data_IF_292668474113
#
_entry.id   IF_292668474113
#
_cell.length_a   1.000
_cell.length_b   1.000
_cell.length_c   1.000
_cell.angle_alpha   90.00
_cell.angle_beta   90.00
_cell.angle_gamma   90.00
#
_symmetry.space_group_name_H-M   'P 1'
#
loop_
_entity.id
_entity.type
_entity.pdbx_description
1 polymer ?
#
# COMPACT_ATOMS: atom_id res chain seq x y z
N UNK A 1 88.26 -11.32 26.05
CA UNK A 1 87.54 -10.73 27.06
C UNK A 1 86.59 -10.11 26.37
N UNK A 2 85.31 -10.16 26.52
CA UNK A 2 84.23 -9.61 26.12
C UNK A 2 83.63 -8.43 24.71
N UNK A 3 83.09 -8.81 23.79
CA UNK A 3 81.75 -9.04 23.38
C UNK A 3 81.58 -7.30 23.28
N UNK A 4 80.67 -7.04 22.13
CA UNK A 4 79.26 -6.65 21.88
C UNK A 4 78.92 -6.68 20.44
N UNK A 5 77.74 -7.07 20.06
CA UNK A 5 77.19 -7.56 19.04
C UNK A 5 77.04 -6.25 18.14
N UNK A 6 77.00 -6.23 16.90
CA UNK A 6 76.77 -5.48 16.21
C UNK A 6 74.82 -5.71 15.80
N UNK A 7 74.15 -4.80 15.68
CA UNK A 7 72.75 -4.72 15.77
C UNK A 7 72.49 -4.35 14.37
N UNK A 8 71.34 -5.53 14.04
CA UNK A 8 70.70 -5.09 12.72
C UNK A 8 69.61 -4.17 12.07
N UNK A 9 69.91 -2.96 11.43
CA UNK A 9 68.91 -2.38 10.78
C UNK A 9 68.51 -2.80 9.28
N UNK A 10 67.30 -3.20 9.73
CA UNK A 10 66.79 -3.64 7.80
C UNK A 10 65.83 -2.39 7.61
N UNK A 11 66.23 -1.61 6.46
CA UNK A 11 65.56 -0.67 5.55
C UNK A 11 64.54 -1.35 4.57
N UNK A 12 63.72 -1.18 4.69
CA UNK A 12 62.19 -0.38 4.44
C UNK A 12 62.25 0.19 2.73
N UNK A 13 61.28 -1.23 2.51
CA UNK A 13 60.28 -0.61 1.40
C UNK A 13 60.88 0.42 -0.06
N UNK A 14 60.55 -0.64 -1.21
CA UNK A 14 59.89 -0.20 -2.57
C UNK A 14 59.09 -1.04 -3.40
N UNK A 15 57.55 -1.01 -2.30
CA UNK A 15 56.47 -1.77 -3.58
C UNK A 15 56.11 -0.51 -4.28
N UNK A 16 56.10 -0.39 -5.50
CA UNK A 16 55.87 0.02 -6.64
C UNK A 16 54.17 -0.11 -6.69
N UNK A 17 53.14 0.41 -5.80
CA UNK A 17 51.59 0.55 -6.15
C UNK A 17 51.63 1.17 -7.04
N UNK A 18 50.96 0.84 -8.50
CA UNK A 18 50.36 1.38 -9.66
C UNK A 18 49.38 1.98 -9.13
N UNK A 19 49.04 3.45 -9.01
CA UNK A 19 47.66 4.25 -8.94
C UNK A 19 46.73 4.37 -10.14
N UNK A 20 45.82 3.39 -9.92
CA UNK A 20 44.54 3.27 -11.61
C UNK A 20 43.82 4.34 -11.02
N UNK A 21 44.04 5.54 -12.00
CA UNK A 21 42.91 6.72 -11.64
C UNK A 21 42.07 6.42 -12.57
N UNK A 22 41.10 6.02 -11.87
CA UNK A 22 39.49 6.05 -12.69
C UNK A 22 38.78 7.33 -12.29
N UNK A 23 38.44 7.68 -13.70
CA UNK A 23 37.95 9.04 -13.91
C UNK A 23 36.20 8.67 -13.49
N UNK A 24 35.96 9.36 -12.67
CA UNK A 24 33.81 9.34 -13.04
C UNK A 24 33.55 9.23 -14.07
N UNK A 25 33.33 8.88 -15.38
CA UNK A 25 32.23 8.83 -16.02
C UNK A 25 30.33 9.87 -16.02
N UNK A 26 30.80 10.89 -15.73
CA UNK A 26 29.38 11.72 -15.61
C UNK A 26 28.57 11.07 -16.98
N UNK A 27 27.74 10.56 -16.48
CA UNK A 27 26.71 9.85 -17.74
C UNK A 27 25.53 11.08 -17.61
N UNK A 28 25.44 12.01 -18.44
CA UNK A 28 24.32 12.43 -18.26
C UNK A 28 23.22 12.03 -19.39
N UNK A 29 21.54 10.93 -18.78
CA UNK A 29 21.28 10.75 -19.73
C UNK A 29 20.41 11.70 -19.99
N UNK A 30 20.59 11.98 -21.63
CA UNK A 30 19.32 12.64 -22.44
C UNK A 30 17.80 12.43 -21.83
N UNK A 31 17.33 12.98 -22.16
CA UNK A 31 15.71 13.18 -22.04
C UNK A 31 15.14 12.28 -22.97
N UNK A 32 15.18 11.45 -23.38
CA UNK A 32 14.51 10.65 -24.27
C UNK A 32 13.18 10.56 -23.92
N UNK A 33 12.11 11.22 -25.02
CA UNK A 33 10.46 11.46 -24.38
C UNK A 33 9.84 9.94 -25.15
N UNK A 34 10.39 9.05 -24.63
CA UNK A 34 9.62 7.30 -24.59
C UNK A 34 8.95 7.30 -24.26
N UNK A 35 7.54 7.08 -24.94
CA UNK A 35 6.06 6.02 -23.98
C UNK A 35 6.73 5.29 -22.79
N UNK A 36 6.79 5.56 -21.95
CA UNK A 36 7.18 3.97 -20.94
C UNK A 36 5.78 3.66 -20.68
N UNK A 37 5.13 2.61 -21.10
CA UNK A 37 4.29 1.67 -21.05
C UNK A 37 4.33 1.90 -19.44
N UNK A 38 3.23 2.19 -18.47
CA UNK A 38 2.55 2.31 -17.07
C UNK A 38 3.06 0.66 -16.56
N UNK A 39 3.57 0.84 -15.70
CA UNK A 39 4.01 -0.98 -15.30
C UNK A 39 2.68 -1.00 -14.66
N UNK A 40 1.50 -1.31 -15.31
CA UNK A 40 0.54 -1.56 -14.33
C UNK A 40 0.72 -3.14 -13.78
N UNK A 41 0.86 -2.94 -12.28
CA UNK A 41 0.04 -4.41 -11.57
C UNK A 41 -0.62 -5.26 -12.57
N UNK A 42 -0.88 -5.72 -13.42
CA UNK A 42 -1.13 -6.59 -14.25
C UNK A 42 -1.41 -7.84 -13.29
N UNK A 43 -2.74 -7.12 -11.89
CA UNK A 43 -3.26 -8.37 -11.51
C UNK A 43 -4.91 -9.03 -12.62
N UNK A 44 -4.66 -10.00 -13.05
CA UNK A 44 -5.65 -10.37 -13.99
C UNK A 44 -7.41 -10.82 -13.66
N UNK A 45 -7.65 -9.15 -13.47
CA UNK A 45 -8.66 -9.17 -13.26
C UNK A 45 -9.52 -8.04 -14.55
N UNK A 46 -9.99 -8.87 -15.49
CA UNK A 46 -10.26 -7.90 -16.96
C UNK A 46 -11.73 -7.85 -16.64
N UNK A 47 -12.67 -8.23 -15.20
CA UNK A 47 -14.17 -7.99 -15.42
C UNK A 47 -14.50 -7.29 -13.71
N UNK A 48 -14.55 -5.97 -13.85
CA UNK A 48 -14.79 -5.18 -12.77
C UNK A 48 -16.33 -5.24 -12.43
N UNK A 49 -16.70 -5.76 -10.99
CA UNK A 49 -18.42 -5.93 -10.73
C UNK A 49 -18.74 -4.24 -10.75
N UNK A 50 -20.18 -4.51 -11.52
CA UNK A 50 -20.47 -3.05 -11.69
C UNK A 50 -21.27 -2.42 -10.51
N UNK A 51 -21.40 -1.30 -10.49
CA UNK A 51 -22.15 -0.74 -8.86
C UNK A 51 -23.31 -1.84 -8.64
N UNK A 52 -24.19 -1.99 -9.86
CA UNK A 52 -25.52 -2.82 -9.93
C UNK A 52 -25.41 -4.38 -9.00
N UNK A 53 -23.67 -4.89 -9.70
CA UNK A 53 -23.89 -5.97 -9.18
C UNK A 53 -23.28 -6.07 -7.65
N UNK A 54 -22.09 -4.50 -7.28
CA UNK A 54 -22.15 -4.57 -5.68
C UNK A 54 -23.51 -4.06 -4.87
N UNK A 55 -24.04 -3.76 -5.34
CA UNK A 55 -25.33 -3.17 -4.73
C UNK A 55 -26.33 -4.62 -4.77
N UNK A 56 -26.47 -5.67 -5.61
CA UNK A 56 -27.14 -7.11 -5.55
C UNK A 56 -26.24 -7.91 -4.50
N UNK A 57 -25.50 -7.78 -4.46
CA UNK A 57 -24.09 -8.52 -3.80
C UNK A 57 -24.06 -8.09 -2.14
N UNK A 58 -24.48 -6.47 -1.87
CA UNK A 58 -24.33 -6.35 -0.38
C UNK A 58 -25.58 -6.74 0.44
N UNK A 59 -26.28 -7.48 -0.03
CA UNK A 59 -27.39 -8.18 0.67
C UNK A 59 -26.85 -9.43 0.97
N UNK A 60 -26.00 -10.28 0.42
CA UNK A 60 -25.39 -11.92 0.63
C UNK A 60 -24.26 -11.29 1.29
N UNK A 61 -23.51 -10.35 1.22
CA UNK A 61 -22.37 -10.21 2.17
C UNK A 61 -22.63 -9.90 3.43
N UNK A 62 -21.74 -10.69 4.27
CA UNK A 62 -22.07 -10.11 6.10
C UNK A 62 -20.89 -9.75 6.39
N UNK A 63 -19.95 -9.30 7.72
CA UNK A 63 -19.05 -9.80 8.75
C UNK A 63 -19.18 -10.67 9.69
N UNK A 64 -18.62 -11.67 9.89
CA UNK A 64 -18.74 -12.35 10.51
C UNK A 64 -17.84 -12.14 11.91
N UNK A 65 -18.08 -11.08 12.85
CA UNK A 65 -16.98 -10.95 14.07
C UNK A 65 -16.11 -12.15 14.63
N UNK A 66 -16.38 -13.28 14.80
CA UNK A 66 -16.34 -14.40 15.72
C UNK A 66 -14.73 -15.18 14.57
N UNK A 67 -14.96 -14.73 12.92
CA UNK A 67 -13.79 -15.40 12.28
C UNK A 67 -13.11 -13.73 11.72
N UNK A 68 -13.83 -12.78 12.52
CA UNK A 68 -12.99 -11.67 11.54
C UNK A 68 -12.63 -11.60 10.18
N UNK A 69 -13.97 -12.06 9.48
CA UNK A 69 -13.63 -12.42 7.97
C UNK A 69 -14.87 -11.71 7.26
N UNK A 70 -15.38 -11.45 5.95
CA UNK A 70 -16.39 -11.21 5.16
C UNK A 70 -16.58 -12.64 4.82
N UNK A 71 -17.96 -12.79 4.72
CA UNK A 71 -18.66 -14.55 4.26
C UNK A 71 -19.97 -13.97 3.03
N UNK A 72 -20.24 -14.55 2.58
CA UNK A 72 -21.04 -14.79 1.01
C UNK A 72 -22.10 -15.77 1.27
N UNK A 73 -23.05 -15.60 1.68
CA UNK A 73 -24.56 -16.30 1.69
C UNK A 73 -24.61 -16.72 0.35
N UNK A 74 -25.12 -18.18 0.21
CA UNK A 74 -25.25 -19.25 -0.57
C UNK A 74 -26.41 -18.80 -1.54
N UNK A 75 -27.26 -18.18 -0.60
CA UNK A 75 -28.73 -17.69 -1.60
C UNK A 75 -28.17 -17.18 -3.21
N UNK A 76 -26.41 -16.17 -2.72
CA UNK A 76 -26.50 -15.45 -3.95
C UNK A 76 -26.57 -16.11 -5.03
N UNK A 77 -26.63 -17.37 -4.92
CA UNK A 77 -26.77 -18.32 -6.29
C UNK A 77 -28.05 -18.02 -7.14
N UNK A 78 -29.04 -17.49 -6.48
CA UNK A 78 -30.44 -17.03 -6.70
C UNK A 78 -30.88 -15.90 -7.64
N UNK A 79 -30.10 -14.82 -7.26
CA UNK A 79 -29.45 -13.28 -7.48
C UNK A 79 -28.54 -12.79 -8.48
N UNK A 80 -27.65 -13.54 -8.80
CA UNK A 80 -26.20 -13.09 -9.74
C UNK A 80 -25.94 -14.34 -10.57
N UNK A 81 -25.75 -14.07 -11.41
CA UNK A 81 -24.71 -14.85 -12.81
C UNK A 81 -23.69 -15.90 -12.09
N UNK A 82 -23.17 -17.16 -12.55
CA UNK A 82 -22.22 -17.60 -12.04
C UNK A 82 -20.97 -16.98 -12.55
N UNK A 83 -20.86 -16.28 -12.82
CA UNK A 83 -19.92 -15.80 -13.36
C UNK A 83 -19.12 -14.40 -12.28
N UNK A 84 -20.35 -13.98 -12.32
CA UNK A 84 -20.69 -12.42 -11.07
C UNK A 84 -20.43 -12.92 -9.73
N UNK A 85 -21.30 -14.08 -9.17
CA UNK A 85 -20.66 -14.67 -7.72
C UNK A 85 -19.43 -15.16 -8.04
N UNK A 86 -18.65 -16.05 -8.81
CA UNK A 86 -17.08 -15.74 -8.80
C UNK A 86 -16.14 -15.11 -8.69
N UNK A 87 -16.58 -13.38 -9.21
CA UNK A 87 -16.13 -12.39 -8.99
C UNK A 87 -16.34 -11.68 -7.22
N UNK A 88 -17.71 -11.86 -6.90
CA UNK A 88 -17.58 -11.23 -5.34
C UNK A 88 -17.22 -12.53 -4.68
N UNK A 89 -16.92 -13.48 -4.62
CA UNK A 89 -16.34 -14.85 -4.05
C UNK A 89 -15.10 -14.17 -3.92
N UNK A 90 -14.02 -14.36 -4.80
CA UNK A 90 -12.84 -13.71 -5.00
C UNK A 90 -12.67 -12.27 -4.49
N UNK A 91 -13.50 -10.85 -4.71
CA UNK A 91 -13.21 -10.12 -4.19
C UNK A 91 -13.03 -10.19 -2.45
N UNK A 92 -13.94 -11.11 -1.92
CA UNK A 92 -13.81 -11.42 -0.65
C UNK A 92 -12.82 -12.07 -0.32
N UNK A 93 -12.76 -13.12 -0.99
CA UNK A 93 -11.84 -13.80 -0.48
C UNK A 93 -9.90 -12.91 -0.45
N UNK A 94 -10.01 -11.87 -1.11
CA UNK A 94 -8.82 -11.13 -1.28
C UNK A 94 -9.10 -9.82 -0.20
N UNK A 95 -10.01 -9.12 -0.13
CA UNK A 95 -10.04 -8.86 0.98
C UNK A 95 -9.76 -8.96 2.69
N UNK A 96 -10.06 -10.98 2.75
CA UNK A 96 -10.11 -11.47 3.85
C UNK A 96 -7.95 -11.85 4.19
N UNK A 97 -7.84 -12.18 3.11
CA UNK A 97 -6.38 -11.40 3.01
C UNK A 97 -5.90 -10.71 3.74
N UNK A 98 -6.10 -10.07 2.91
CA UNK A 98 -5.81 -8.04 3.25
C UNK A 98 -6.17 -7.54 4.70
N UNK A 99 -7.48 -8.02 4.74
CA UNK A 99 -7.61 -8.12 6.46
C UNK A 99 -7.07 -8.63 7.17
N UNK A 100 -6.33 -10.02 7.61
CA UNK A 100 -5.84 -10.87 8.20
C UNK A 100 -4.11 -10.24 8.37
N UNK A 101 -3.85 -9.79 7.51
CA UNK A 101 -2.76 -8.94 7.09
C UNK A 101 -2.70 -7.35 7.86
N UNK A 102 -3.33 -6.56 7.69
CA UNK A 102 -4.15 -5.52 9.27
C UNK A 102 -4.18 -5.80 10.09
N UNK A 103 -4.68 -7.02 10.78
CA UNK A 103 -4.93 -7.33 12.13
C UNK A 103 -3.44 -7.77 12.64
N UNK A 104 -2.29 -7.94 12.03
CA UNK A 104 -0.84 -8.17 12.21
C UNK A 104 -0.43 -7.03 12.76
N UNK A 105 -1.01 -5.80 12.06
CA UNK A 105 -0.30 -4.80 12.06
C UNK A 105 -1.25 -3.78 13.43
N UNK A 106 0.08 -3.28 14.00
CA UNK A 106 -0.87 -2.82 15.38
C UNK A 106 0.08 -1.57 15.31
N UNK A 107 0.16 -0.89 13.75
CA UNK A 107 0.65 0.54 13.69
C UNK A 107 -0.29 1.34 13.22
N UNK A 108 -1.52 0.49 12.66
CA UNK A 108 -2.84 1.32 12.13
C UNK A 108 -3.49 1.09 12.86
N UNK A 109 -4.58 1.55 12.78
CA UNK A 109 -6.11 1.35 13.43
C UNK A 109 -6.68 0.96 12.55
N UNK A 110 -6.95 -0.86 12.65
CA UNK A 110 -8.25 -1.22 11.05
C UNK A 110 -9.62 -1.45 11.59
N UNK A 111 -10.83 -1.56 11.00
CA UNK A 111 -11.80 -1.17 11.00
C UNK A 111 -12.51 -2.40 10.13
N UNK A 112 -14.07 -3.22 10.19
CA UNK A 112 -14.01 -3.06 9.29
C UNK A 112 -15.50 -3.35 9.36
N UNK A 113 -16.23 -2.87 7.68
CA UNK A 113 -17.30 -2.46 8.15
C UNK A 113 -18.84 -3.16 6.48
N UNK A 114 -19.24 -4.34 7.53
CA UNK A 114 -20.70 -4.59 6.59
C UNK A 114 -21.38 -3.66 5.78
N UNK A 115 -21.82 -4.64 4.97
CA UNK A 115 -23.17 -4.06 3.95
C UNK A 115 -24.51 -3.33 4.59
N UNK A 116 -24.55 -3.25 6.07
CA UNK A 116 -25.48 -2.60 6.46
C UNK A 116 -24.92 -1.69 7.51
N UNK A 117 -23.60 -1.09 7.19
CA UNK A 117 -23.39 -0.13 8.06
C UNK A 117 -22.38 -0.22 9.39
N UNK A 118 -22.62 -1.54 9.88
CA UNK A 118 -22.30 -1.69 11.51
C UNK A 118 -20.58 -2.21 10.84
N UNK A 119 -19.95 -0.88 12.08
CA UNK A 119 -18.60 -0.77 11.95
C UNK A 119 -18.29 -2.30 13.64
N UNK A 120 -17.21 -2.58 12.84
CA UNK A 120 -16.65 -3.55 14.25
C UNK A 120 -14.38 -3.20 14.22
N UNK A 121 -14.27 -3.28 15.30
CA UNK A 121 -12.66 -2.97 15.50
C UNK A 121 -12.38 -3.80 15.21
N UNK A 122 -10.87 -4.17 14.42
CA UNK A 122 -10.35 -5.42 13.79
C UNK A 122 -8.41 -5.38 14.53
N UNK A 123 -8.27 -4.12 14.35
CA UNK A 123 -7.18 -3.58 15.29
C UNK A 123 -7.29 -2.17 15.76
N UNK A 124 -6.55 -2.08 16.59
CA UNK A 124 -6.62 -0.49 17.04
C UNK A 124 -4.54 -0.58 17.92
N UNK A 125 -4.52 1.20 16.53
CA UNK A 125 -3.05 1.75 17.25
C UNK A 125 -3.44 2.11 17.96
N UNK A 126 -1.65 2.64 19.36
CA UNK A 126 -1.62 3.25 20.40
C UNK A 126 -1.21 4.91 20.17
N UNK A 127 -1.37 5.27 18.64
CA UNK A 127 -1.21 6.63 17.83
C UNK A 127 -1.72 7.74 18.26
N UNK A 128 -1.71 8.87 18.94
CA UNK A 128 -2.34 9.86 19.32
C UNK A 128 -1.61 10.62 18.92
N UNK A 129 -2.92 11.26 17.61
CA UNK A 129 -2.16 12.54 17.24
C UNK A 129 -3.03 13.35 16.38
N UNK A 130 -2.82 14.53 15.52
CA UNK A 130 -3.63 15.28 14.36
C UNK A 130 -3.62 14.46 13.45
N UNK A 131 -5.08 13.89 12.96
CA UNK A 131 -4.97 13.11 12.06
C UNK A 131 -4.72 11.57 12.27
N UNK A 132 -5.73 10.99 12.18
CA UNK A 132 -5.08 9.36 12.31
C UNK A 132 -4.97 8.65 11.02
N UNK A 133 -3.79 8.34 10.71
CA UNK A 133 -3.63 7.21 9.56
C UNK A 133 -4.50 5.87 10.39
N UNK A 134 -5.85 5.54 9.27
CA UNK A 134 -6.45 4.13 9.48
C UNK A 134 -6.99 3.80 7.93
N UNK A 135 -7.27 2.70 9.11
CA UNK A 135 -8.16 1.56 7.36
C UNK A 135 -9.47 1.34 7.81
N UNK A 136 -10.61 1.55 6.88
CA UNK A 136 -12.02 0.82 7.23
C UNK A 136 -11.88 -0.20 5.39
N UNK A 137 -12.17 -1.37 6.10
CA UNK A 137 -12.52 -2.77 5.39
C UNK A 137 -13.83 -2.81 5.19
N UNK A 138 -14.09 -2.37 3.56
CA UNK A 138 -15.46 -3.00 2.91
C UNK A 138 -15.36 -4.30 2.21
N UNK A 139 -16.13 -5.20 1.72
CA UNK A 139 -16.16 -6.21 0.98
C UNK A 139 -15.34 -6.16 0.03
N UNK A 140 -15.68 -5.14 -0.84
CA UNK A 140 -14.80 -4.90 -2.16
C UNK A 140 -13.98 -3.65 -2.29
N UNK A 141 -13.49 -2.68 -1.10
CA UNK A 141 -13.02 -1.86 -1.19
C UNK A 141 -12.32 -1.53 0.20
N UNK A 142 -11.11 -1.09 0.34
CA UNK A 142 -10.94 0.15 1.85
C UNK A 142 -10.97 1.48 1.62
N UNK A 143 -10.96 2.35 1.99
CA UNK A 143 -11.34 3.27 2.78
C UNK A 143 -10.16 3.44 3.43
N UNK A 144 -9.26 4.48 3.10
CA UNK A 144 -7.72 4.69 3.32
C UNK A 144 -7.49 5.77 4.24
N UNK A 145 -7.39 5.69 5.57
CA UNK A 145 -7.37 7.33 6.36
C UNK A 145 -5.84 7.63 6.36
N UNK A 146 -5.32 8.79 5.81
CA UNK A 146 -3.65 9.19 5.93
C UNK A 146 -3.47 10.45 6.70
N UNK A 147 -2.70 10.36 7.66
CA UNK A 147 -2.91 11.60 8.47
C UNK A 147 -2.28 12.83 7.03
N UNK A 148 -1.66 14.00 7.89
CA UNK A 148 -0.71 14.97 6.91
C UNK A 148 0.25 14.72 7.25
N UNK A 149 1.09 13.64 8.11
CA UNK A 149 2.12 13.31 8.10
C UNK A 149 3.18 11.77 7.64
N UNK A 150 1.69 11.16 7.25
CA UNK A 150 1.51 10.06 6.48
C UNK A 150 1.88 10.59 5.17
N UNK A 151 1.26 11.55 4.30
CA UNK A 151 1.29 12.14 2.99
C UNK A 151 2.88 12.66 3.00
N UNK A 152 2.94 13.62 3.72
CA UNK A 152 4.38 13.86 3.55
C UNK A 152 5.31 13.39 3.62
N UNK A 153 5.87 12.48 4.45
CA UNK A 153 6.69 11.73 4.18
C UNK A 153 6.87 9.77 3.52
N UNK A 154 5.76 10.25 2.98
CA UNK A 154 5.41 9.18 1.48
C UNK A 154 6.60 8.98 0.49
N UNK A 155 6.95 7.77 0.73
CA UNK A 155 8.12 7.16 -0.78
C UNK A 155 7.25 7.16 -1.69
N UNK A 156 7.54 6.06 -3.15
CA UNK A 156 7.16 5.75 -4.20
C UNK A 156 5.72 5.06 -3.02
N UNK A 157 5.58 3.95 -2.40
CA UNK A 157 4.89 3.10 -1.87
C UNK A 157 4.61 3.37 -0.32
N UNK A 158 3.15 3.74 0.08
CA UNK A 158 3.25 3.35 1.54
C UNK A 158 2.28 1.98 1.85
N UNK A 159 2.85 1.29 3.11
CA UNK A 159 2.08 0.11 3.68
C UNK A 159 1.04 0.51 4.32
N UNK A 160 -0.41 0.54 4.47
CA UNK A 160 -1.46 0.88 5.47
C UNK A 160 -1.92 0.03 5.80
N UNK A 161 -2.02 -0.82 7.47
CA UNK A 161 -3.09 -2.06 7.70
C UNK A 161 -3.29 -3.05 6.53
N UNK A 162 -1.86 -3.50 6.24
CA UNK A 162 -2.12 -4.68 5.33
C UNK A 162 -1.80 -4.34 3.66
N UNK A 163 -2.25 -2.80 3.64
CA UNK A 163 -2.60 -2.05 1.98
C UNK A 163 -1.22 -1.47 1.01
N UNK A 164 -0.81 -2.07 0.32
CA UNK A 164 0.26 -1.36 -0.37
C UNK A 164 -0.59 -0.38 -1.08
N UNK A 165 0.16 1.02 -1.07
CA UNK A 165 -0.69 1.71 -1.83
C UNK A 165 0.79 2.93 -2.70
N UNK A 166 0.16 2.89 -3.65
CA UNK A 166 1.28 3.60 -4.63
C UNK A 166 1.16 5.03 -4.43
N UNK A 167 2.40 5.92 -4.23
CA UNK A 167 2.18 7.04 -4.68
C UNK A 167 0.96 7.94 -5.85
N UNK A 168 1.29 7.31 -6.53
CA UNK A 168 -0.15 7.91 -7.81
C UNK A 168 -1.31 7.68 -7.17
N UNK A 169 -1.78 7.07 -6.80
CA UNK A 169 -2.82 6.90 -5.89
C UNK A 169 -3.27 7.79 -4.93
N UNK A 170 -2.18 8.40 -4.50
CA UNK A 170 -2.82 9.50 -3.57
C UNK A 170 -2.05 10.81 -4.04
N UNK A 171 -1.93 10.82 -4.74
CA UNK A 171 -1.01 12.05 -5.59
C UNK A 171 -2.59 12.36 -6.55
N UNK A 172 -3.75 11.28 -7.00
CA UNK A 172 -4.68 11.29 -7.93
C UNK A 172 -5.79 12.32 -6.60
N UNK A 173 -5.44 11.39 -5.72
CA UNK A 173 -6.52 11.68 -4.75
C UNK A 173 -6.44 13.63 -4.57
N UNK A 174 -4.59 13.64 -3.88
CA UNK A 174 -5.01 15.33 -3.74
C UNK A 174 -5.44 15.76 -4.93
N UNK A 175 -5.12 15.71 -6.00
CA UNK A 175 -5.20 15.98 -7.28
C UNK A 175 -6.57 16.68 -7.20
N UNK A 176 -7.89 15.53 -7.16
CA UNK A 176 -9.32 15.41 -7.15
C UNK A 176 -9.72 16.57 -5.71
N UNK A 177 -8.99 16.44 -4.93
CA UNK A 177 -9.37 17.41 -3.83
C UNK A 177 -8.67 18.83 -4.01
N UNK A 178 -8.34 19.13 -5.53
CA UNK A 178 -7.80 20.25 -5.81
C UNK A 178 -6.03 21.16 -5.61
N UNK A 179 -5.60 20.05 -5.03
CA UNK A 179 -4.08 20.50 -4.24
C UNK A 179 -3.28 19.19 -4.88
N UNK A 180 -1.94 19.82 -4.81
CA UNK A 180 -1.03 19.19 -4.75
C UNK A 180 -0.55 18.16 -3.98
N UNK A 181 -0.11 16.95 -3.93
CA UNK A 181 0.68 16.07 -2.24
C UNK A 181 1.51 17.26 -1.76
N UNK A 182 2.35 17.60 -1.94
CA UNK A 182 3.27 18.75 -1.53
C UNK A 182 3.09 20.15 -0.82
N UNK A 183 1.69 20.10 -1.09
CA UNK A 183 1.24 21.45 -0.30
C UNK A 183 -0.69 20.93 0.62
N UNK A 184 -0.33 19.61 0.64
CA UNK A 184 -1.47 19.04 1.85
C UNK A 184 -1.07 19.87 2.97
N UNK A 185 -2.52 20.71 3.91
CA UNK A 185 -2.40 20.93 4.92
C UNK A 185 -3.24 20.15 6.30
N UNK A 186 -3.91 19.43 5.50
CA UNK A 186 -4.67 18.74 6.74
C UNK A 186 -4.50 16.92 6.08
N UNK A 187 -5.27 15.54 7.00
CA UNK A 187 -5.33 14.54 6.53
C UNK A 187 -6.45 14.15 5.14
N UNK A 188 -6.24 13.04 4.25
CA UNK A 188 -7.15 12.86 3.38
C UNK A 188 -7.55 11.47 3.79
N UNK A 189 -8.61 11.16 2.86
CA UNK A 189 -9.36 10.02 2.61
C UNK A 189 -9.46 9.74 1.36
N UNK A 190 -9.36 8.07 1.26
CA UNK A 190 -9.95 7.75 -0.36
C UNK A 190 -10.01 6.88 0.04
N UNK A 191 -11.60 5.97 -1.17
CA UNK A 191 -12.13 4.46 -1.65
C UNK A 191 -10.63 4.33 -2.29
N UNK A 192 -10.10 3.13 -2.27
CA UNK A 192 -9.05 2.08 -2.90
C UNK A 192 -9.75 1.09 -2.88
N UNK A 193 -10.23 0.37 -4.12
CA UNK A 193 -10.18 -0.28 -4.61
C UNK A 193 -8.61 -1.61 -4.99
N UNK A 194 -7.86 -2.31 -3.76
CA UNK A 194 -6.79 -2.80 -3.89
C UNK A 194 -6.46 -4.25 -4.92
N UNK A 195 -7.96 -4.55 -5.17
CA UNK A 195 -7.81 -6.13 -6.55
C UNK A 195 -7.08 -5.15 -7.57
N UNK A 196 -7.70 -4.16 -8.29
CA UNK A 196 -7.41 -3.95 -9.62
C UNK A 196 -6.34 -2.40 -9.14
N UNK A 197 -6.20 -1.75 -8.30
CA UNK A 197 -5.57 -0.76 -8.04
C UNK A 197 -5.83 0.76 -8.16
N UNK A 198 -7.08 0.75 -8.29
CA UNK A 198 -7.54 2.01 -8.60
C UNK A 198 -8.49 2.64 -7.28
N UNK A 199 -8.68 4.19 -7.43
CA UNK A 199 -9.54 5.01 -6.93
C UNK A 199 -11.19 4.52 -7.32
N UNK A 200 -12.15 4.12 -6.14
CA UNK A 200 -13.28 3.64 -6.62
C UNK A 200 -14.23 4.39 -5.73
N UNK A 201 -14.17 5.16 -5.35
CA UNK A 201 -15.33 5.78 -4.61
C UNK A 201 -15.08 7.45 -4.09
N UNK A 202 -15.41 7.73 -2.88
CA UNK A 202 -15.19 8.86 -2.56
C UNK A 202 -13.85 9.37 -1.84
N UNK A 203 -13.69 11.09 -1.78
CA UNK A 203 -12.34 10.83 -0.79
C UNK A 203 -12.56 12.68 -0.63
N UNK A 204 -11.86 12.82 0.27
CA UNK A 204 -12.20 13.65 1.39
C UNK A 204 -11.05 14.29 2.46
N UNK A 205 -11.19 15.15 2.34
CA UNK A 205 -10.45 16.10 3.72
C UNK A 205 -10.79 15.39 5.43
N UNK A 206 -9.69 15.04 6.33
CA UNK A 206 -9.98 14.39 7.33
C UNK A 206 -9.69 15.86 8.22
#
# INVERSE_FOLDING_TARGET
MKSFKKVVLSSLLLSVTALSLSVPSVTYASESLGNQPENSMESGITSILTDSDVSVANAYVHFDESLNSFIVDDSIYNALSLDTINQVINQVSQTNIQLQNAKSDKSVTTFAVDPAGNQTTVSMSLSRGAGTTSVTYYWNYARVRLSLNSIKNMGTVMSVGGLLIPHPIVSKACSLLGIGIGRVTSGIWFDYNYAIGVLCGNMGWQ
#
